data_IF_860503841006
#
_entry.id   IF_860503841006
#
_cell.length_a   1.000
_cell.length_b   1.000
_cell.length_c   1.000
_cell.angle_alpha   90.00
_cell.angle_beta   90.00
_cell.angle_gamma   90.00
#
_symmetry.space_group_name_H-M   'P 1'
#
loop_
_entity.id
_entity.type
_entity.pdbx_description
1 polymer ?
#
# COMPACT_ATOMS: atom_id res chain seq x y z
N UNK A 1 19.44 -6.49 4.18
CA UNK A 1 18.83 -7.13 2.97
C UNK A 1 19.59 -7.50 2.01
N UNK A 2 19.26 -8.78 1.27
CA UNK A 2 20.37 -9.06 -0.05
C UNK A 2 20.29 -8.49 -0.50
N UNK A 3 21.30 -8.13 -1.72
CA UNK A 3 21.01 -6.89 -2.84
C UNK A 3 19.90 -8.10 -3.81
N UNK A 4 19.63 -9.09 -4.25
CA UNK A 4 18.95 -10.04 -5.08
C UNK A 4 17.50 -9.86 -4.62
N UNK A 5 17.17 -9.78 -3.43
CA UNK A 5 16.13 -9.35 -2.62
C UNK A 5 15.21 -8.18 -3.25
N UNK A 6 16.19 -6.96 -2.86
CA UNK A 6 16.45 -5.47 -3.48
C UNK A 6 15.70 -5.26 -4.80
N UNK A 7 16.85 -5.69 -5.57
CA UNK A 7 16.56 -6.09 -6.63
C UNK A 7 14.95 -6.25 -7.14
N UNK A 8 14.61 -7.71 -6.88
CA UNK A 8 13.38 -8.01 -7.16
C UNK A 8 12.78 -7.19 -6.64
N UNK A 9 12.14 -6.78 -5.52
CA UNK A 9 11.65 -6.03 -4.94
C UNK A 9 11.33 -4.57 -5.87
N UNK A 10 12.23 -4.01 -6.46
CA UNK A 10 11.67 -2.96 -6.87
C UNK A 10 11.49 -3.69 -8.68
N UNK A 11 11.92 -4.33 -8.88
CA UNK A 11 11.75 -5.13 -10.16
C UNK A 11 10.20 -5.23 -10.50
N UNK A 12 9.49 -5.65 -9.13
CA UNK A 12 7.95 -5.98 -9.00
C UNK A 12 7.39 -4.70 -9.28
N UNK A 13 8.09 -4.25 -7.97
CA UNK A 13 7.32 -2.69 -7.67
C UNK A 13 7.07 -2.14 -9.18
N UNK A 14 8.25 -1.50 -10.14
CA UNK A 14 8.60 -1.07 -10.70
C UNK A 14 7.06 -1.82 -12.00
N UNK A 15 7.35 -3.13 -12.11
CA UNK A 15 5.78 -3.42 -13.23
C UNK A 15 4.43 -3.23 -12.69
N UNK A 16 4.25 -3.21 -11.63
CA UNK A 16 3.37 -2.91 -11.06
C UNK A 16 2.80 -1.24 -10.99
N UNK A 17 4.14 -0.43 -10.95
CA UNK A 17 3.99 1.00 -10.69
C UNK A 17 3.15 1.29 -11.99
N UNK A 18 4.46 0.71 -13.18
CA UNK A 18 4.37 1.02 -14.82
C UNK A 18 2.67 0.47 -15.21
N UNK A 19 2.33 -0.86 -14.98
CA UNK A 19 1.24 -1.34 -15.18
C UNK A 19 -0.10 -0.22 -14.38
N UNK A 20 0.30 0.60 -13.33
CA UNK A 20 -1.12 1.52 -12.75
C UNK A 20 -0.77 2.89 -13.59
N UNK A 21 0.66 3.32 -13.96
CA UNK A 21 0.64 4.54 -14.64
C UNK A 21 0.55 4.33 -15.58
N UNK A 22 0.38 3.80 -17.02
CA UNK A 22 0.44 3.47 -17.97
C UNK A 22 -1.80 3.78 -17.81
N UNK A 23 -2.48 2.75 -17.09
CA UNK A 23 -3.85 2.97 -16.80
C UNK A 23 -3.85 3.98 -16.82
N UNK A 24 -3.72 5.28 -16.13
CA UNK A 24 -4.02 6.09 -15.12
C UNK A 24 -3.80 7.58 -16.52
N UNK A 25 -2.39 6.86 -17.64
CA UNK A 25 -2.05 7.87 -18.62
C UNK A 25 -3.39 7.81 -19.84
N UNK A 26 -3.88 6.20 -20.05
CA UNK A 26 -4.76 5.66 -20.67
C UNK A 26 -6.32 6.86 -20.32
N UNK A 27 -6.65 6.53 -19.36
CA UNK A 27 -7.87 7.24 -18.31
C UNK A 27 -7.68 8.62 -18.79
N UNK A 28 -6.15 9.63 -18.75
CA UNK A 28 -6.13 10.67 -18.66
C UNK A 28 -6.61 11.62 -20.03
N UNK A 29 -6.08 10.74 -21.11
CA UNK A 29 -5.92 10.43 -22.91
C UNK A 29 -7.81 10.06 -23.28
N UNK A 30 -8.53 9.72 -22.46
CA UNK A 30 -9.89 9.53 -22.58
C UNK A 30 -9.66 8.39 -24.05
N UNK A 31 -8.60 7.30 -23.79
CA UNK A 31 -9.00 5.95 -24.91
C UNK A 31 -9.58 5.23 -24.82
N UNK A 32 -10.19 5.37 -26.51
CA UNK A 32 -11.63 5.02 -26.84
C UNK A 32 -12.15 3.64 -26.02
N UNK A 33 -11.30 3.03 -25.57
CA UNK A 33 -11.88 1.61 -25.28
C UNK A 33 -11.89 1.91 -23.99
N UNK A 34 -11.51 2.33 -22.91
CA UNK A 34 -11.94 3.09 -21.34
C UNK A 34 -13.18 4.14 -21.36
N UNK A 35 -13.15 5.12 -22.47
CA UNK A 35 -14.07 6.11 -22.35
C UNK A 35 -15.31 5.15 -22.92
N UNK A 36 -15.47 4.25 -23.69
CA UNK A 36 -16.87 3.40 -24.24
C UNK A 36 -17.09 2.63 -22.72
N UNK A 37 -16.64 2.01 -22.07
CA UNK A 37 -16.59 1.55 -20.52
C UNK A 37 -17.57 2.39 -19.68
N UNK A 38 -16.92 3.67 -19.93
CA UNK A 38 -17.56 4.71 -18.64
C UNK A 38 -19.52 5.20 -19.42
N UNK A 39 -19.18 5.29 -20.89
CA UNK A 39 -20.11 5.72 -21.68
C UNK A 39 -21.22 4.27 -21.36
N UNK A 40 -20.90 3.48 -21.40
CA UNK A 40 -21.65 1.92 -21.12
C UNK A 40 -22.31 2.09 -19.59
N UNK A 41 -21.45 2.49 -18.44
CA UNK A 41 -21.58 2.83 -17.16
C UNK A 41 -23.16 4.16 -17.33
N UNK A 42 -23.12 5.03 -18.41
CA UNK A 42 -23.53 6.41 -17.77
C UNK A 42 -22.93 7.21 -17.49
N UNK A 43 -21.51 7.33 -16.70
CA UNK A 43 -20.64 8.05 -16.34
C UNK A 43 -20.04 9.23 -17.12
N UNK A 44 -20.41 10.13 -17.11
CA UNK A 44 -19.66 11.54 -18.05
C UNK A 44 -18.20 11.26 -18.05
N UNK A 45 -17.81 12.11 -19.26
CA UNK A 45 -15.82 12.06 -19.29
C UNK A 45 -15.26 12.50 -18.24
N UNK A 46 -15.59 13.11 -17.85
CA UNK A 46 -14.98 14.35 -16.72
C UNK A 46 -13.90 12.97 -15.38
N UNK A 47 -15.37 12.29 -15.21
CA UNK A 47 -14.34 11.13 -14.20
C UNK A 47 -13.29 10.31 -14.70
N UNK A 48 -13.23 9.65 -16.02
CA UNK A 48 -11.74 9.85 -16.41
C UNK A 48 -10.76 10.38 -16.20
N UNK A 49 -11.15 11.56 -16.16
CA UNK A 49 -9.60 12.78 -16.02
C UNK A 49 -9.62 12.25 -14.31
N UNK A 50 -10.54 12.46 -13.22
CA UNK A 50 -10.64 12.61 -12.40
C UNK A 50 -9.37 11.34 -11.69
N UNK A 51 -10.15 10.08 -12.13
CA UNK A 51 -9.63 8.68 -11.83
C UNK A 51 -8.12 8.47 -12.37
N UNK A 52 -7.96 9.06 -13.67
CA UNK A 52 -6.23 8.89 -14.27
C UNK A 52 -5.65 9.97 -13.50
N UNK A 53 -5.95 11.48 -13.21
CA UNK A 53 -5.50 11.70 -11.98
C UNK A 53 -5.07 11.36 -10.83
N UNK A 54 -5.47 10.73 -10.70
CA UNK A 54 -5.22 9.42 -8.92
C UNK A 54 -4.48 8.75 -9.48
N UNK A 55 -4.72 7.71 -10.13
CA UNK A 55 -4.24 6.73 -10.48
C UNK A 55 -2.76 7.21 -10.70
N UNK A 56 -2.17 7.84 -11.52
CA UNK A 56 -0.82 8.92 -11.84
C UNK A 56 -0.30 8.89 -10.65
N UNK A 57 -0.90 9.68 -9.24
CA UNK A 57 -0.54 10.05 -8.01
C UNK A 57 -0.54 9.24 -7.22
N UNK A 58 -1.42 7.86 -7.57
CA UNK A 58 -1.31 6.33 -6.54
C UNK A 58 0.16 5.86 -7.37
N UNK A 59 0.32 5.62 -8.20
CA UNK A 59 1.32 5.43 -8.73
C UNK A 59 2.67 6.16 -8.19
N UNK A 60 2.90 7.15 -8.67
CA UNK A 60 3.92 7.87 -7.74
C UNK A 60 4.17 7.65 -6.28
N UNK A 61 3.04 7.75 -5.71
CA UNK A 61 2.92 7.55 -3.98
C UNK A 61 3.47 6.09 -3.89
N UNK A 62 3.53 4.65 -4.68
CA UNK A 62 3.59 3.10 -4.48
C UNK A 62 5.48 3.39 -4.71
N UNK A 63 5.80 4.42 -5.92
CA UNK A 63 7.30 4.48 -6.14
C UNK A 63 8.10 5.27 -4.62
N UNK A 64 7.73 5.65 -4.46
CA UNK A 64 7.93 6.67 -3.43
C UNK A 64 8.72 6.75 -2.00
N UNK A 65 9.81 6.06 -1.56
CA UNK A 65 10.43 5.78 -0.81
C UNK A 65 9.93 6.00 0.54
N UNK A 66 9.54 6.85 1.12
CA UNK A 66 9.30 7.80 2.33
C UNK A 66 7.79 7.93 3.51
N UNK A 67 6.84 7.61 2.24
CA UNK A 67 5.71 7.45 3.02
C UNK A 67 4.82 6.50 2.99
N UNK A 68 4.86 5.80 3.90
CA UNK A 68 4.47 4.49 4.59
C UNK A 68 2.61 4.68 4.48
N UNK A 69 2.43 5.43 5.26
CA UNK A 69 0.84 5.71 4.85
C UNK A 69 0.19 6.36 3.74
N UNK A 70 1.12 7.45 2.97
CA UNK A 70 0.08 7.31 1.92
C UNK A 70 0.15 5.98 0.52
N UNK A 71 1.28 5.52 0.87
CA UNK A 71 1.19 3.94 0.26
C UNK A 71 0.40 2.93 0.71
N UNK A 72 0.00 3.09 1.81
CA UNK A 72 -1.11 2.55 2.18
C UNK A 72 -3.10 3.36 1.38
N UNK A 73 -2.94 4.44 1.40
CA UNK A 73 -3.78 5.06 0.84
C UNK A 73 -3.94 4.82 -0.37
N UNK A 74 -3.02 4.61 -1.02
CA UNK A 74 -2.68 4.33 -2.62
C UNK A 74 -3.07 3.00 -2.89
N UNK A 75 -2.51 1.96 -2.00
CA UNK A 75 -3.12 0.81 -2.32
C UNK A 75 -4.63 0.67 -2.17
N UNK A 76 -5.41 1.05 -0.94
CA UNK A 76 -6.52 1.05 -0.51
C UNK A 76 -7.38 1.37 -1.82
N UNK A 77 -7.26 2.96 -2.09
CA UNK A 77 -7.89 3.85 -3.19
C UNK A 77 -8.15 3.16 -4.50
N UNK A 78 -6.83 2.17 -5.15
CA UNK A 78 -7.11 1.17 -6.29
C UNK A 78 -7.78 -0.08 -5.65
N UNK A 79 -7.62 -0.41 -4.90
CA UNK A 79 -8.96 -1.77 -4.68
C UNK A 79 -10.23 -1.13 -4.52
N UNK A 80 -10.61 0.39 -4.11
CA UNK A 80 -11.78 0.54 -4.05
C UNK A 80 -12.34 1.02 -5.34
N UNK A 81 -11.32 1.88 -6.46
CA UNK A 81 -11.65 2.04 -7.73
C UNK A 81 -11.80 0.96 -8.39
N UNK A 82 -11.02 -0.46 -8.05
CA UNK A 82 -10.97 -1.76 -9.39
C UNK A 82 -12.43 -2.29 -8.54
N UNK A 83 -12.65 -2.60 -7.35
CA UNK A 83 -13.98 -3.34 -6.84
C UNK A 83 -15.25 -2.56 -7.19
N UNK A 84 -15.20 -1.17 -7.13
CA UNK A 84 -16.14 -0.65 -7.66
C UNK A 84 -16.56 -0.34 -9.29
N UNK A 85 -15.29 -0.53 -9.89
CA UNK A 85 -15.29 -0.79 -11.62
C UNK A 85 -16.59 -2.46 -11.44
N UNK A 86 -15.56 -3.49 -11.06
CA UNK A 86 -16.20 -4.89 -11.10
C UNK A 86 -17.71 -4.92 -10.54
N UNK A 87 -18.28 -3.78 -9.41
CA UNK A 87 -19.42 -3.89 -9.32
C UNK A 87 -20.31 -3.47 -10.18
N UNK A 88 -20.11 -2.26 -10.44
CA UNK A 88 -20.80 -1.40 -11.22
C UNK A 88 -21.23 -1.90 -12.76
N UNK A 89 -19.79 -2.85 -13.34
CA UNK A 89 -19.87 -3.63 -14.51
C UNK A 89 -20.73 -4.79 -14.14
N UNK A 90 -20.92 -5.25 -13.18
CA UNK A 90 -21.32 -6.45 -13.09
C UNK A 90 -23.12 -6.21 -12.75
N UNK A 91 -23.67 -4.73 -12.49
CA UNK A 91 -24.78 -4.86 -12.10
C UNK A 91 -25.29 -3.98 -13.59
N UNK A 92 -24.39 -3.41 -14.35
CA UNK A 92 -24.79 -2.85 -15.88
C UNK A 92 -25.17 -3.63 -16.70
N UNK A 93 -24.34 -5.43 -16.46
CA UNK A 93 -24.96 -6.27 -17.33
C UNK A 93 -23.49 -6.20 -18.81
N UNK A 94 -22.42 -5.60 -18.23
CA UNK A 94 -21.21 -5.41 -19.35
C UNK A 94 -20.93 -6.70 -19.64
N UNK A 95 -20.28 -6.24 -20.98
CA UNK A 95 -19.17 -7.64 -20.97
C UNK A 95 -18.19 -8.15 -20.55
N UNK A 96 -18.17 -8.91 -20.30
CA UNK A 96 -17.53 -9.88 -19.85
C UNK A 96 -15.64 -9.68 -18.96
N UNK A 97 -15.30 -9.02 -20.68
CA UNK A 97 -13.90 -8.02 -20.15
C UNK A 97 -13.84 -6.81 -19.36
N UNK A 98 -14.97 -6.28 -19.03
CA UNK A 98 -15.08 -4.95 -18.04
C UNK A 98 -15.06 -6.10 -16.62
N UNK A 99 -15.23 -6.97 -16.16
CA UNK A 99 -15.29 -7.59 -15.37
C UNK A 99 -13.54 -8.00 -15.22
N UNK A 100 -13.45 -8.94 -16.22
CA UNK A 100 -12.29 -9.98 -16.08
C UNK A 100 -10.83 -9.10 -15.46
N UNK A 101 -10.93 -8.03 -16.26
CA UNK A 101 -9.55 -7.06 -16.42
C UNK A 101 -9.18 -6.07 -15.27
N UNK A 102 -10.51 -5.63 -14.73
CA UNK A 102 -10.71 -4.76 -13.34
C UNK A 102 -10.44 -5.72 -12.01
N UNK A 103 -11.34 -7.24 -12.34
CA UNK A 103 -10.56 -7.68 -11.15
C UNK A 103 -9.35 -8.58 -11.01
N UNK A 104 -8.95 -9.10 -12.52
CA UNK A 104 -7.67 -9.27 -12.19
C UNK A 104 -6.57 -8.09 -11.46
N UNK A 105 -6.69 -6.82 -12.37
CA UNK A 105 -5.86 -5.74 -11.36
C UNK A 105 -5.75 -5.98 -10.13
N UNK A 106 -7.12 -6.29 -9.77
CA UNK A 106 -7.68 -5.75 -7.89
C UNK A 106 -6.91 -7.07 -7.41
N UNK A 107 -7.43 -8.01 -7.53
CA UNK A 107 -6.44 -9.41 -7.13
C UNK A 107 -4.75 -9.47 -7.00
N UNK A 108 -3.93 -8.47 -7.96
CA UNK A 108 -2.69 -8.47 -8.20
C UNK A 108 -2.21 -7.28 -7.53
N UNK A 109 -3.14 -5.91 -7.10
CA UNK A 109 -2.62 -5.21 -6.21
C UNK A 109 -3.13 -5.39 -5.01
N UNK A 110 -4.17 -6.54 -4.21
CA UNK A 110 -3.75 -7.19 -3.12
C UNK A 110 -2.88 -7.76 -2.66
N UNK A 111 -2.82 -8.92 -4.26
CA UNK A 111 -1.11 -9.52 -3.74
C UNK A 111 -0.13 -8.60 -3.66
N UNK A 112 0.19 -7.80 -4.25
CA UNK A 112 1.03 -6.97 -4.28
C UNK A 112 1.47 -6.03 -2.59
N UNK A 113 0.24 -5.41 -2.06
CA UNK A 113 -0.11 -5.24 -1.09
C UNK A 113 0.30 -6.49 0.22
N UNK A 114 -0.43 -7.57 -0.29
CA UNK A 114 0.25 -8.91 1.03
C UNK A 114 1.99 -9.65 1.03
N UNK A 115 2.73 -8.87 -0.07
CA UNK A 115 3.80 -9.40 -0.08
C UNK A 115 4.44 -8.36 0.37
N UNK A 116 4.21 -7.08 0.47
CA UNK A 116 5.09 -5.12 1.05
C UNK A 116 5.73 -6.07 2.49
N UNK A 117 7.26 -5.94 2.54
CA UNK A 117 7.77 -6.16 3.67
C UNK A 117 7.23 -4.78 4.72
N UNK A 118 7.21 -5.43 5.93
CA UNK A 118 7.03 -4.84 7.40
C UNK A 118 8.16 -3.69 7.65
N UNK A 119 9.47 -3.64 7.03
CA UNK A 119 10.18 -2.38 6.79
C UNK A 119 9.35 -0.67 6.83
N UNK A 120 8.14 -1.40 5.92
CA UNK A 120 7.46 -0.43 5.36
C UNK A 120 5.94 0.02 6.02
N UNK A 121 5.76 -1.20 6.84
CA UNK A 121 4.32 -0.81 7.87
C UNK A 121 4.45 0.67 8.58
N UNK A 122 3.24 1.14 8.63
CA UNK A 122 3.02 1.96 9.79
C UNK A 122 3.40 1.56 10.98
N UNK A 123 4.89 1.87 12.09
CA UNK A 123 4.96 1.65 13.37
C UNK A 123 4.81 0.71 14.12
N UNK A 124 5.94 0.12 14.65
CA UNK A 124 5.96 -1.02 15.02
C UNK A 124 5.11 -0.26 16.85
N UNK A 125 3.80 0.19 16.89
CA UNK A 125 2.83 0.59 17.97
C UNK A 125 3.61 0.57 18.87
N UNK A 126 4.39 -0.78 19.45
CA UNK A 126 5.22 -1.30 20.67
C UNK A 126 6.31 -1.04 20.62
N UNK A 127 7.49 -0.67 20.82
CA UNK A 127 8.86 -0.33 21.18
C UNK A 127 8.61 -0.70 22.55
N UNK A 128 8.91 -1.92 22.62
CA UNK A 128 9.68 -2.33 24.09
C UNK A 128 10.59 -1.62 24.76
N UNK A 129 10.12 -0.02 25.22
CA UNK A 129 11.32 0.62 25.76
C UNK A 129 12.44 -0.16 26.49
N UNK A 130 13.78 0.09 25.51
CA UNK A 130 14.89 -0.24 26.39
C UNK A 130 14.98 0.53 27.41
N UNK A 131 14.87 0.31 28.67
CA UNK A 131 14.57 1.20 29.69
C UNK A 131 13.88 1.30 30.96
N UNK A 132 12.90 -0.44 31.10
CA UNK A 132 12.68 -0.77 32.71
C UNK A 132 13.82 -1.44 32.66
N UNK A 133 14.72 -0.81 33.27
CA UNK A 133 16.22 -1.73 34.04
C UNK A 133 15.31 -2.19 35.32
N UNK A 134 15.96 -3.19 35.51
CA UNK A 134 15.35 -3.52 37.10
C UNK A 134 15.96 -2.99 37.97
N UNK A 135 15.44 -2.16 39.17
CA UNK A 135 15.35 -1.63 40.01
C UNK A 135 16.61 -2.15 40.73
N UNK A 136 17.69 -0.39 41.23
CA UNK A 136 19.38 -0.91 40.99
C UNK A 136 19.09 -2.11 42.04
N UNK A 137 19.71 -3.18 41.80
CA UNK A 137 20.05 -4.13 42.84
C UNK A 137 20.85 -3.39 44.01
N UNK A 138 20.56 -3.44 44.92
CA UNK A 138 21.59 -2.55 46.47
C UNK A 138 22.92 -3.55 46.62
N UNK A 139 23.34 -3.57 45.29
CA UNK A 139 24.93 -4.51 45.52
C UNK A 139 25.46 -3.46 46.98
N UNK A 140 26.00 -4.23 47.97
CA UNK A 140 27.02 -3.62 48.76
C UNK A 140 26.38 -2.60 49.88
N UNK A 141 25.42 -2.72 51.02
CA UNK A 141 25.79 -2.25 51.97
C UNK A 141 25.74 -2.80 53.35
N UNK A 142 26.33 -4.33 53.95
CA UNK A 142 25.98 -4.91 55.09
C UNK A 142 27.33 -5.45 54.88
N UNK A 143 28.09 -4.66 55.98
CA UNK A 143 29.30 -5.60 56.46
C UNK A 143 29.83 -4.28 57.62
N UNK A 144 29.28 -3.41 58.06
CA UNK A 144 29.58 -2.43 59.40
C UNK A 144 28.53 -2.71 60.50
N UNK A 145 28.68 -4.25 61.16
CA UNK A 145 27.83 -3.94 62.92
C UNK A 145 28.21 -5.25 63.47
N UNK A 146 29.71 -5.66 62.64
CA UNK A 146 30.41 -6.70 63.72
C UNK A 146 31.69 -5.46 64.69
N UNK A 147 31.13 -5.18 65.16
CA UNK A 147 32.09 -4.07 66.12
C UNK A 147 31.50 -2.90 67.30
N UNK A 148 30.31 -3.44 68.05
CA UNK A 148 30.05 -2.75 69.20
C UNK A 148 29.53 -3.70 70.19
N UNK A 149 30.03 -4.46 70.88
CA UNK A 149 30.05 -4.76 72.50
C UNK A 149 31.61 -4.82 73.44
N UNK A 150 31.39 -3.58 73.50
CA UNK A 150 32.55 -3.89 74.95
C UNK A 150 31.67 -2.45 76.22
#
# INVERSE_FOLDING_TARGET
MNRAKMIGYWTTTSIIAFAWLSGGVADLVHRPETLQGMVELGYPPYVLTILGFWKVLGAVAVLAPRFPRLKEWAYAGTFFELSGAVASHAMSRSSLSHLIWPGFFAVCTLVSWALRPQSRVVGVLFQPRPGTQAPPQLVHRRGDLAGASR
#
